data_IF_450536510791
#
_entry.id   IF_450536510791
#
_cell.length_a   1.000
_cell.length_b   1.000
_cell.length_c   1.000
_cell.angle_alpha   90.00
_cell.angle_beta   90.00
_cell.angle_gamma   90.00
#
_symmetry.space_group_name_H-M   'P 1'
#
loop_
_entity.id
_entity.type
_entity.pdbx_description
1 polymer ?
#
# COMPACT_ATOMS: atom_id res chain seq x y z
N UNK A 1 29.85 53.96 12.79
CA UNK A 1 30.22 54.60 11.37
C UNK A 1 30.15 53.00 10.36
N UNK A 2 28.95 53.01 9.84
CA UNK A 2 29.09 53.60 8.32
C UNK A 2 30.16 52.81 7.32
N UNK A 3 29.31 51.93 6.37
CA UNK A 3 29.34 51.74 4.64
C UNK A 3 28.90 50.85 4.72
N UNK A 4 27.68 50.49 4.09
CA UNK A 4 27.31 50.57 2.95
C UNK A 4 28.11 49.97 1.41
N UNK A 5 27.92 49.08 0.70
CA UNK A 5 27.80 49.06 -0.98
C UNK A 5 27.67 47.44 -1.45
N UNK A 6 26.49 47.90 -1.82
CA UNK A 6 26.03 47.33 -3.47
C UNK A 6 26.20 46.33 -3.86
N UNK A 7 24.28 45.83 -4.14
CA UNK A 7 24.58 44.94 -5.17
C UNK A 7 25.11 44.70 -6.71
N UNK A 8 25.74 43.69 -7.30
CA UNK A 8 25.65 43.64 -8.42
C UNK A 8 24.84 42.41 -9.06
N UNK A 9 23.74 42.65 -9.97
CA UNK A 9 23.09 41.53 -10.82
C UNK A 9 24.27 41.54 -11.65
N UNK A 10 23.99 39.92 -12.06
CA UNK A 10 24.58 39.92 -12.82
C UNK A 10 23.69 39.24 -13.95
N UNK A 11 23.05 39.57 -15.11
CA UNK A 11 22.03 39.48 -16.28
C UNK A 11 23.16 38.60 -17.04
N UNK A 12 22.98 37.09 -16.69
CA UNK A 12 23.68 36.32 -17.53
C UNK A 12 22.04 35.96 -19.27
N UNK A 13 22.82 36.63 -19.70
CA UNK A 13 22.35 36.72 -21.80
C UNK A 13 22.15 35.27 -21.66
N UNK A 14 21.54 34.17 -21.51
CA UNK A 14 21.30 32.80 -22.01
C UNK A 14 20.60 33.29 -23.74
N UNK A 15 21.91 32.88 -24.75
CA UNK A 15 21.86 32.72 -26.23
C UNK A 15 21.28 31.22 -26.60
N UNK A 16 19.82 31.79 -27.14
CA UNK A 16 18.85 31.01 -27.58
C UNK A 16 19.79 30.49 -29.50
N UNK A 17 20.00 28.96 -29.30
CA UNK A 17 20.56 28.18 -30.21
C UNK A 17 18.71 27.91 -31.08
N UNK A 18 18.67 28.66 -31.80
CA UNK A 18 17.94 28.50 -32.75
C UNK A 18 17.89 27.06 -33.63
N UNK A 19 17.73 25.66 -33.01
CA UNK A 19 17.92 24.55 -33.58
C UNK A 19 16.87 24.23 -34.71
N UNK A 20 17.28 24.60 -36.24
CA UNK A 20 16.17 24.60 -37.11
C UNK A 20 16.33 22.80 -37.02
N UNK A 21 14.92 21.95 -36.64
CA UNK A 21 14.29 21.14 -36.86
C UNK A 21 13.66 21.66 -37.71
N UNK A 22 13.96 20.60 -39.06
CA UNK A 22 13.04 20.41 -40.08
C UNK A 22 11.58 19.89 -39.69
N UNK A 23 10.37 20.61 -40.05
CA UNK A 23 8.98 20.11 -40.14
C UNK A 23 8.69 18.89 -40.58
N UNK A 24 9.34 17.56 -39.18
CA UNK A 24 8.79 16.20 -39.85
C UNK A 24 6.95 16.19 -39.28
N UNK A 25 6.48 16.77 -40.61
CA UNK A 25 4.85 16.57 -40.51
C UNK A 25 4.59 15.28 -40.43
N UNK A 26 3.90 15.64 -38.50
CA UNK A 26 2.60 14.39 -38.30
C UNK A 26 2.15 15.88 -36.86
N UNK A 27 1.83 16.30 -36.75
CA UNK A 27 1.10 16.89 -35.54
C UNK A 27 -0.17 16.63 -36.20
N UNK A 28 -0.24 15.36 -34.73
CA UNK A 28 -1.68 15.20 -34.78
C UNK A 28 -2.30 16.49 -33.78
N UNK A 29 -3.36 16.73 -34.36
CA UNK A 29 -3.82 17.58 -33.56
C UNK A 29 -4.45 17.34 -32.33
N UNK A 30 -4.40 18.30 -31.15
CA UNK A 30 -4.46 17.75 -30.27
C UNK A 30 -6.29 17.19 -29.76
N UNK A 31 -5.83 15.93 -29.55
CA UNK A 31 -7.04 15.39 -29.28
C UNK A 31 -7.85 16.19 -28.50
N UNK A 32 -8.88 16.56 -28.79
CA UNK A 32 -10.00 17.26 -28.01
C UNK A 32 -10.48 16.71 -27.11
N UNK A 33 -10.47 15.59 -26.73
CA UNK A 33 -11.15 14.49 -25.65
C UNK A 33 -9.89 13.66 -25.28
N UNK A 34 -8.62 13.76 -25.18
CA UNK A 34 -7.37 13.63 -24.40
C UNK A 34 -7.75 13.14 -22.59
N UNK A 35 -8.10 14.34 -22.15
CA UNK A 35 -8.75 14.09 -20.67
C UNK A 35 -9.62 13.06 -20.51
N UNK A 36 -11.00 12.99 -21.38
CA UNK A 36 -11.95 11.62 -21.55
C UNK A 36 -11.28 10.72 -21.62
N UNK A 37 -10.42 10.41 -22.28
CA UNK A 37 -9.40 8.75 -23.14
C UNK A 37 -8.80 8.44 -22.31
N UNK A 38 -8.87 9.35 -21.26
CA UNK A 38 -7.68 9.07 -19.90
C UNK A 38 -8.45 8.36 -18.52
N UNK A 39 -9.66 9.35 -19.04
CA UNK A 39 -10.80 8.49 -17.67
C UNK A 39 -11.38 7.11 -18.15
N UNK A 40 -11.39 6.83 -18.96
CA UNK A 40 -12.23 5.71 -19.77
C UNK A 40 -10.95 5.33 -19.50
N UNK A 41 -9.53 4.94 -20.24
CA UNK A 41 -8.75 4.31 -19.74
C UNK A 41 -8.26 3.50 -18.63
N UNK A 42 -8.47 4.88 -17.52
CA UNK A 42 -8.76 4.00 -16.17
C UNK A 42 -9.30 3.56 -15.53
N UNK A 43 -10.65 3.60 -15.71
CA UNK A 43 -11.93 3.07 -15.57
C UNK A 43 -11.67 1.37 -16.17
N UNK A 44 -11.41 1.32 -17.44
CA UNK A 44 -11.39 0.01 -18.18
C UNK A 44 -10.26 -0.25 -18.07
N UNK A 45 -8.85 0.07 -17.44
CA UNK A 45 -8.19 -1.21 -17.20
C UNK A 45 -8.32 -1.37 -15.39
N UNK A 46 -9.55 -0.47 -14.34
CA UNK A 46 -9.81 -1.29 -13.41
C UNK A 46 -11.12 -2.34 -13.50
N UNK A 47 -11.98 -2.15 -14.35
CA UNK A 47 -13.30 -2.86 -14.44
C UNK A 47 -13.43 -2.71 -16.20
N UNK A 48 -12.22 -3.55 -16.77
CA UNK A 48 -13.03 -4.12 -18.11
C UNK A 48 -14.76 -4.28 -18.62
N UNK A 49 -14.88 -3.70 -19.51
CA UNK A 49 -16.44 -3.62 -20.21
C UNK A 49 -16.42 -3.29 -21.49
N UNK A 50 -17.87 -4.28 -22.61
CA UNK A 50 -17.49 -3.98 -23.82
C UNK A 50 -17.60 -2.57 -24.18
N UNK A 51 -18.74 -2.11 -22.99
CA UNK A 51 -19.42 -0.76 -23.64
C UNK A 51 -18.14 0.76 -23.61
N UNK A 52 -17.05 0.47 -22.23
CA UNK A 52 -16.43 1.48 -22.01
C UNK A 52 -15.16 0.88 -23.51
N UNK A 53 -14.99 -0.35 -23.87
CA UNK A 53 -14.14 -0.61 -24.65
C UNK A 53 -14.54 -0.01 -26.17
N UNK A 54 -15.78 0.14 -26.02
CA UNK A 54 -16.27 0.81 -27.73
C UNK A 54 -16.12 2.34 -27.48
N UNK A 55 -16.16 3.22 -26.13
CA UNK A 55 -16.27 4.20 -26.05
C UNK A 55 -14.48 4.97 -26.28
N UNK A 56 -14.00 3.94 -25.72
CA UNK A 56 -12.37 4.02 -25.97
C UNK A 56 -12.34 4.13 -27.56
N UNK A 57 -13.04 2.85 -28.14
CA UNK A 57 -12.02 2.84 -29.45
C UNK A 57 -12.93 3.85 -30.54
N UNK A 58 -14.39 4.80 -30.37
CA UNK A 58 -15.07 5.58 -31.45
C UNK A 58 -14.00 7.43 -30.70
N UNK A 59 -13.33 7.32 -29.46
CA UNK A 59 -12.56 8.41 -29.11
C UNK A 59 -11.44 8.35 -29.81
N UNK A 60 -10.47 7.47 -29.59
CA UNK A 60 -8.96 7.23 -30.23
C UNK A 60 -9.12 7.02 -32.12
N UNK A 61 -10.20 6.66 -32.90
CA UNK A 61 -10.29 6.12 -33.98
C UNK A 61 -11.25 6.26 -34.84
N UNK A 62 -12.50 6.95 -34.03
CA UNK A 62 -13.77 7.33 -34.80
C UNK A 62 -14.01 8.58 -35.26
N UNK A 63 -14.66 9.12 -36.17
CA UNK A 63 -14.59 10.27 -37.16
C UNK A 63 -15.16 11.57 -36.21
N UNK A 64 -14.84 13.18 -36.37
CA UNK A 64 -15.06 13.74 -35.74
C UNK A 64 -16.50 13.73 -35.18
N UNK A 65 -17.85 13.44 -36.19
CA UNK A 65 -19.11 13.58 -36.46
C UNK A 65 -19.76 12.25 -34.93
N UNK A 66 -18.51 11.24 -35.20
CA UNK A 66 -18.91 9.97 -34.56
C UNK A 66 -18.92 10.24 -32.93
N UNK A 67 -17.93 10.85 -32.78
CA UNK A 67 -16.56 11.84 -31.19
C UNK A 67 -18.28 12.39 -30.88
N UNK A 68 -18.42 13.14 -31.76
CA UNK A 68 -19.37 14.27 -31.29
C UNK A 68 -20.71 14.08 -30.89
N UNK A 69 -21.37 12.63 -31.88
CA UNK A 69 -22.26 12.34 -31.11
C UNK A 69 -22.45 11.21 -30.26
N UNK A 70 -21.46 10.72 -29.64
CA UNK A 70 -21.42 9.96 -28.73
C UNK A 70 -20.58 10.74 -27.27
N UNK A 71 -20.21 12.12 -27.21
CA UNK A 71 -19.30 12.95 -25.97
C UNK A 71 -20.29 12.73 -24.95
N UNK A 72 -21.52 13.27 -24.77
CA UNK A 72 -22.56 13.47 -23.84
C UNK A 72 -22.86 12.05 -23.24
N UNK A 73 -22.74 10.46 -24.06
CA UNK A 73 -23.10 9.19 -23.34
C UNK A 73 -21.78 8.66 -22.73
N UNK A 74 -20.75 9.12 -22.92
CA UNK A 74 -19.83 9.11 -23.02
C UNK A 74 -19.35 9.69 -21.16
N UNK A 75 -19.70 11.00 -21.18
CA UNK A 75 -19.47 11.68 -20.22
C UNK A 75 -20.16 11.32 -18.90
N UNK A 76 -21.54 11.13 -19.17
CA UNK A 76 -22.07 10.62 -18.26
C UNK A 76 -22.04 8.73 -17.78
N UNK A 77 -21.62 8.30 -18.64
CA UNK A 77 -20.65 6.74 -18.20
C UNK A 77 -19.54 6.74 -17.55
N UNK A 78 -18.91 7.71 -17.59
CA UNK A 78 -17.32 8.51 -16.58
C UNK A 78 -18.07 8.70 -15.98
N UNK A 79 -18.77 9.58 -15.53
CA UNK A 79 -19.86 10.11 -14.20
C UNK A 79 -20.38 8.58 -13.43
N UNK A 80 -21.31 7.94 -14.06
CA UNK A 80 -21.95 6.80 -13.69
C UNK A 80 -20.96 5.95 -12.82
N UNK A 81 -20.04 6.12 -13.15
CA UNK A 81 -18.95 4.45 -12.79
C UNK A 81 -18.80 5.24 -10.81
N UNK A 82 -18.16 6.74 -10.97
CA UNK A 82 -17.85 7.31 -9.76
C UNK A 82 -18.87 7.55 -8.65
N UNK A 83 -20.41 7.68 -9.92
CA UNK A 83 -21.92 7.61 -8.37
C UNK A 83 -21.96 6.27 -7.91
N UNK A 84 -21.48 5.24 -9.03
CA UNK A 84 -22.12 3.98 -8.02
C UNK A 84 -21.27 3.40 -7.18
N UNK A 85 -20.06 4.09 -7.10
CA UNK A 85 -18.47 4.00 -6.38
C UNK A 85 -19.13 5.02 -4.73
N UNK A 86 -19.88 6.15 -4.84
CA UNK A 86 -20.28 6.89 -3.67
C UNK A 86 -19.20 8.06 -4.08
N UNK A 87 -18.08 8.22 -4.99
CA UNK A 87 -17.52 9.46 -5.52
C UNK A 87 -18.01 10.46 -5.41
N UNK A 88 -18.33 11.88 -5.30
CA UNK A 88 -18.66 13.07 -5.27
C UNK A 88 -17.70 13.34 -6.71
N UNK A 89 -18.08 14.40 -7.62
CA UNK A 89 -17.80 14.46 -9.00
C UNK A 89 -18.06 15.83 -8.64
N UNK A 90 -17.07 16.90 -9.31
CA UNK A 90 -17.71 18.86 -9.69
C UNK A 90 -18.35 18.82 -11.05
N UNK A 91 -18.65 17.54 -11.82
CA UNK A 91 -19.57 17.40 -12.92
C UNK A 91 -20.52 17.83 -12.44
N UNK A 92 -21.44 17.25 -11.37
CA UNK A 92 -22.76 17.55 -11.29
C UNK A 92 -23.29 18.24 -10.32
N UNK A 93 -22.24 19.71 -10.46
CA UNK A 93 -22.70 21.38 -10.39
C UNK A 93 -22.47 21.74 -11.77
N UNK A 94 -22.37 21.33 -12.22
CA UNK A 94 -22.40 22.17 -14.12
C UNK A 94 -23.88 21.75 -14.68
N UNK A 95 -24.33 23.21 -15.12
CA UNK A 95 -25.25 23.77 -16.04
C UNK A 95 -24.89 22.63 -17.76
N UNK A 96 -26.04 22.93 -18.42
CA UNK A 96 -26.37 22.28 -19.39
C UNK A 96 -25.37 23.23 -20.18
N UNK A 97 -25.05 24.50 -20.33
CA UNK A 97 -24.48 25.44 -20.89
C UNK A 97 -22.76 25.49 -20.95
N UNK A 98 -22.23 24.53 -20.15
CA UNK A 98 -20.83 23.92 -20.13
C UNK A 98 -19.87 23.30 -20.93
N UNK A 99 -19.14 24.18 -21.58
CA UNK A 99 -18.32 23.63 -21.98
C UNK A 99 -17.78 22.01 -22.39
N UNK A 100 -17.69 21.22 -23.68
CA UNK A 100 -16.90 20.04 -23.49
C UNK A 100 -16.17 19.52 -22.53
N UNK A 101 -14.91 20.70 -22.85
CA UNK A 101 -13.66 20.58 -22.38
C UNK A 101 -13.79 20.99 -20.61
N UNK A 102 -14.70 21.63 -19.94
CA UNK A 102 -14.81 21.56 -18.63
C UNK A 102 -15.90 20.72 -18.13
N UNK A 103 -16.79 20.03 -18.66
CA UNK A 103 -17.21 18.72 -18.36
C UNK A 103 -16.07 17.83 -17.95
N UNK A 104 -15.17 17.69 -19.10
CA UNK A 104 -14.19 16.52 -19.00
C UNK A 104 -13.36 16.50 -17.87
N UNK A 105 -12.94 18.25 -17.65
CA UNK A 105 -12.48 18.15 -16.47
C UNK A 105 -12.52 18.02 -14.87
N UNK A 106 -13.66 18.35 -14.93
CA UNK A 106 -15.00 18.26 -14.10
C UNK A 106 -15.40 16.79 -13.20
N UNK A 107 -14.80 15.65 -14.58
CA UNK A 107 -14.94 14.27 -13.99
C UNK A 107 -13.37 13.69 -13.38
N UNK A 108 -13.04 14.81 -13.14
CA UNK A 108 -11.75 14.02 -12.35
C UNK A 108 -12.31 13.91 -10.82
N UNK A 109 -12.40 13.17 -10.28
CA UNK A 109 -12.68 12.57 -8.37
C UNK A 109 -11.25 13.55 -7.70
N UNK A 110 -12.19 14.47 -7.09
CA UNK A 110 -11.55 15.41 -6.17
C UNK A 110 -10.15 14.30 -4.93
N UNK A 111 -9.29 14.06 -5.69
CA UNK A 111 -8.18 13.06 -4.59
C UNK A 111 -6.87 13.64 -5.18
N UNK A 112 -5.93 13.67 -4.49
CA UNK A 112 -4.59 14.61 -4.72
C UNK A 112 -3.73 13.41 -5.41
N UNK A 113 -3.59 12.03 -5.92
CA UNK A 113 -3.10 11.61 -6.67
C UNK A 113 -3.45 10.91 -7.89
N UNK A 114 -4.53 11.98 -7.92
CA UNK A 114 -5.25 11.27 -9.39
C UNK A 114 -4.18 11.90 -10.74
N UNK A 115 -3.81 13.11 -10.79
CA UNK A 115 -2.98 13.09 -11.49
C UNK A 115 -1.72 12.50 -11.72
N UNK A 116 -0.80 12.37 -10.83
CA UNK A 116 -0.11 11.14 -10.91
C UNK A 116 0.27 9.81 -10.80
N UNK A 117 -1.38 9.29 -10.70
CA UNK A 117 -1.54 7.90 -11.52
C UNK A 117 -2.07 8.10 -13.05
N UNK A 118 -3.19 8.88 -13.07
CA UNK A 118 -2.95 9.22 -14.82
C UNK A 118 -1.98 9.63 -15.52
N UNK A 119 -0.82 10.18 -15.02
CA UNK A 119 0.71 10.06 -15.95
C UNK A 119 1.17 8.86 -16.02
N UNK A 120 1.09 8.56 -14.94
CA UNK A 120 1.93 6.93 -14.62
C UNK A 120 1.49 6.16 -15.66
N UNK A 121 -0.21 5.76 -15.71
CA UNK A 121 -1.08 5.06 -16.30
C UNK A 121 -0.44 5.26 -18.08
N UNK A 122 -0.02 6.75 -18.57
CA UNK A 122 -0.44 7.32 -19.78
C UNK A 122 1.34 6.12 -20.47
N UNK A 123 2.42 6.47 -19.22
CA UNK A 123 3.86 6.26 -19.14
C UNK A 123 3.68 4.92 -19.75
N UNK A 124 3.22 3.67 -18.79
CA UNK A 124 2.63 2.44 -19.10
C UNK A 124 1.70 2.05 -20.12
N UNK A 125 1.07 2.65 -20.88
CA UNK A 125 0.53 2.83 -21.86
C UNK A 125 1.88 2.64 -22.82
N UNK A 126 1.90 3.33 -23.36
CA UNK A 126 2.81 3.87 -23.82
C UNK A 126 4.08 2.98 -24.13
N UNK A 127 4.76 2.67 -23.24
CA UNK A 127 5.75 1.19 -22.57
C UNK A 127 4.92 0.38 -23.30
N UNK A 128 3.67 -0.55 -23.29
CA UNK A 128 3.08 -1.53 -23.61
C UNK A 128 3.01 -1.63 -25.09
N UNK A 129 3.05 -0.07 -25.82
CA UNK A 129 2.77 -0.61 -27.24
C UNK A 129 4.09 -0.10 -27.45
N UNK A 130 5.29 0.24 -27.29
CA UNK A 130 6.49 0.51 -27.82
C UNK A 130 7.67 -0.62 -27.21
N UNK A 131 7.34 -0.96 -26.40
CA UNK A 131 8.46 -2.14 -26.06
C UNK A 131 7.92 -3.38 -26.18
N UNK A 132 9.06 -4.06 -26.26
CA UNK A 132 8.96 -5.51 -25.87
C UNK A 132 9.33 -6.16 -24.64
N UNK A 133 8.52 -6.80 -23.88
CA UNK A 133 8.59 -7.25 -22.38
C UNK A 133 8.55 -8.66 -21.91
N UNK A 134 10.03 -9.28 -23.02
CA UNK A 134 9.94 -10.88 -22.78
C UNK A 134 10.89 -11.23 -21.22
N UNK A 135 10.74 -12.38 -20.91
CA UNK A 135 10.93 -12.55 -20.04
C UNK A 135 12.42 -12.80 -19.55
N UNK A 136 12.75 -12.15 -18.39
CA UNK A 136 14.26 -12.33 -17.77
C UNK A 136 14.92 -13.44 -16.70
N UNK A 137 15.46 -13.99 -17.52
CA UNK A 137 16.15 -15.37 -17.05
C UNK A 137 17.39 -15.64 -16.95
N UNK A 138 18.22 -14.72 -15.42
CA UNK A 138 19.49 -15.52 -15.54
C UNK A 138 19.96 -16.66 -14.82
N UNK A 139 18.95 -17.68 -14.54
CA UNK A 139 19.19 -19.16 -13.82
C UNK A 139 19.79 -19.00 -12.67
N UNK A 140 19.82 -17.73 -11.99
CA UNK A 140 20.74 -17.22 -10.21
C UNK A 140 20.68 -16.37 -10.07
N UNK A 141 20.95 -16.23 -8.60
CA UNK A 141 20.90 -14.88 -8.13
C UNK A 141 21.81 -13.42 -9.02
N UNK A 142 21.54 -12.24 -9.55
CA UNK A 142 22.87 -11.58 -9.70
C UNK A 142 23.50 -10.52 -8.60
N UNK A 143 24.38 -9.95 -8.20
CA UNK A 143 25.25 -9.24 -7.18
C UNK A 143 26.10 -8.18 -7.96
N UNK A 144 26.07 -6.86 -7.43
CA UNK A 144 27.04 -6.07 -7.72
C UNK A 144 28.07 -6.81 -8.07
N UNK A 145 28.90 -6.39 -9.22
CA UNK A 145 30.25 -6.77 -9.62
C UNK A 145 30.11 -8.33 -10.79
N UNK A 146 28.84 -8.98 -10.74
CA UNK A 146 28.70 -10.25 -11.45
C UNK A 146 28.75 -9.41 -13.02
N UNK A 147 29.00 -10.67 -13.92
CA UNK A 147 29.30 -10.52 -15.42
C UNK A 147 28.29 -11.31 -15.88
N UNK A 148 26.74 -10.56 -16.26
CA UNK A 148 25.82 -11.66 -17.15
C UNK A 148 25.16 -10.92 -18.38
N UNK A 149 24.62 -11.46 -18.82
CA UNK A 149 23.87 -10.78 -20.14
C UNK A 149 22.50 -10.32 -19.90
N UNK A 150 21.69 -10.61 -18.98
CA UNK A 150 20.91 -9.96 -18.85
C UNK A 150 20.97 -9.05 -17.73
N UNK A 151 21.82 -8.83 -17.36
CA UNK A 151 22.18 -6.92 -16.96
C UNK A 151 21.93 -6.40 -17.90
N UNK A 152 22.30 -5.93 -19.06
CA UNK A 152 21.60 -5.01 -20.26
C UNK A 152 20.20 -4.93 -20.06
N UNK A 153 19.26 -6.16 -20.02
CA UNK A 153 17.73 -6.29 -20.06
C UNK A 153 17.46 -5.37 -18.83
N UNK A 154 18.29 -5.81 -17.96
CA UNK A 154 17.58 -5.43 -16.03
C UNK A 154 17.59 -3.61 -16.44
N UNK A 155 19.13 -3.53 -16.80
CA UNK A 155 19.50 -2.34 -17.13
C UNK A 155 18.32 -0.93 -17.81
N UNK A 156 17.84 -1.92 -18.66
CA UNK A 156 17.31 -1.02 -19.65
C UNK A 156 15.52 -0.86 -18.97
N UNK A 157 15.40 -2.16 -18.57
CA UNK A 157 14.17 -1.85 -17.80
C UNK A 157 13.03 -1.16 -16.83
N UNK A 158 14.99 -0.84 -15.76
CA UNK A 158 15.13 0.27 -14.99
C UNK A 158 14.68 1.52 -15.14
N UNK A 159 15.91 2.03 -16.33
CA UNK A 159 15.68 3.13 -17.16
C UNK A 159 14.30 2.99 -17.96
N UNK A 160 13.70 2.49 -18.39
CA UNK A 160 12.16 2.79 -18.79
C UNK A 160 11.54 2.83 -17.68
N UNK A 161 11.26 2.30 -16.40
CA UNK A 161 10.45 2.28 -15.23
C UNK A 161 11.00 3.38 -14.22
N UNK A 162 11.94 3.87 -14.79
CA UNK A 162 12.20 5.52 -14.19
C UNK A 162 12.90 5.22 -12.73
N UNK A 163 13.93 4.03 -12.39
CA UNK A 163 14.68 3.81 -11.46
C UNK A 163 15.83 4.09 -12.15
N UNK A 164 16.46 3.85 -13.00
CA UNK A 164 17.63 3.84 -13.75
C UNK A 164 17.87 5.58 -13.92
N UNK A 165 18.98 6.36 -13.73
CA UNK A 165 19.51 7.45 -14.23
C UNK A 165 19.79 7.17 -16.10
N UNK A 166 20.43 6.65 -16.52
CA UNK A 166 20.84 6.31 -17.35
C UNK A 166 20.35 4.40 -18.32
N UNK A 167 20.57 4.39 -19.36
CA UNK A 167 20.80 3.02 -20.13
C UNK A 167 21.82 2.58 -20.51
N UNK A 168 22.34 1.48 -20.47
CA UNK A 168 23.43 0.89 -20.45
C UNK A 168 23.24 0.08 -21.53
N UNK A 169 23.45 0.10 -22.36
CA UNK A 169 22.96 -0.66 -23.62
C UNK A 169 23.91 -1.77 -23.71
N UNK A 170 25.02 -1.52 -23.81
CA UNK A 170 26.27 -2.31 -23.78
C UNK A 170 26.94 -3.35 -22.84
N UNK A 171 26.09 -2.65 -21.46
CA UNK A 171 26.61 -3.28 -20.72
C UNK A 171 26.37 -5.03 -20.05
N UNK A 172 27.44 -5.78 -19.74
CA UNK A 172 26.96 -6.99 -19.09
C UNK A 172 27.64 -6.94 -17.58
N UNK A 173 28.24 -5.94 -17.22
CA UNK A 173 28.74 -6.20 -15.66
C UNK A 173 27.79 -5.26 -14.88
N UNK A 174 27.81 -5.63 -13.46
CA UNK A 174 26.68 -5.18 -12.45
C UNK A 174 27.40 -3.72 -11.73
N UNK A 175 27.31 -2.81 -12.63
CA UNK A 175 28.42 -1.48 -12.12
C UNK A 175 27.91 -1.41 -10.93
N UNK A 176 28.38 -0.06 -10.15
CA UNK A 176 27.58 -0.05 -9.05
C UNK A 176 26.79 1.25 -9.45
N UNK A 177 26.71 2.35 -10.68
CA UNK A 177 25.61 2.87 -11.02
C UNK A 177 24.19 2.37 -11.13
N UNK A 178 24.16 1.12 -11.30
CA UNK A 178 22.95 -0.03 -11.59
C UNK A 178 22.49 -0.17 -10.33
N UNK A 179 23.77 -0.54 -9.22
CA UNK A 179 22.87 -0.78 -7.82
C UNK A 179 21.97 0.19 -7.57
N UNK A 180 22.52 1.58 -7.22
CA UNK A 180 21.13 2.44 -6.87
C UNK A 180 19.61 2.69 -7.55
N UNK A 181 19.65 2.13 -9.00
CA UNK A 181 19.41 1.81 -9.66
C UNK A 181 17.84 0.73 -8.99
N UNK A 182 18.64 -0.44 -8.87
CA UNK A 182 17.80 -1.53 -8.60
C UNK A 182 17.30 -1.54 -7.08
N UNK A 183 18.57 -0.76 -6.04
CA UNK A 183 17.74 -0.46 -4.25
C UNK A 183 16.67 0.53 -4.76
N UNK A 184 16.48 1.91 -5.52
CA UNK A 184 15.13 2.19 -5.86
C UNK A 184 14.18 1.17 -5.97
N UNK A 185 14.14 0.82 -7.32
CA UNK A 185 13.11 -0.37 -7.75
C UNK A 185 12.62 -1.32 -6.63
N UNK A 186 14.09 -1.74 -5.65
CA UNK A 186 13.70 -2.93 -4.74
C UNK A 186 12.65 -2.27 -3.40
N UNK A 187 13.04 -0.73 -3.31
CA UNK A 187 12.10 -0.14 -2.32
C UNK A 187 10.99 0.16 -2.63
N UNK A 188 10.18 0.68 -4.10
CA UNK A 188 9.07 1.01 -3.99
C UNK A 188 8.14 0.00 -4.77
N UNK A 189 9.24 -1.22 -4.56
CA UNK A 189 8.11 -2.29 -4.95
C UNK A 189 8.18 -3.29 -3.08
N UNK A 190 8.62 -2.80 -2.15
CA UNK A 190 8.39 -3.21 -0.88
C UNK A 190 9.75 -4.28 -0.40
N UNK A 191 10.65 -4.32 -1.29
CA UNK A 191 11.02 -5.55 -1.23
C UNK A 191 12.35 -4.62 -0.15
N UNK A 192 13.48 -6.16 0.26
CA UNK A 192 14.31 -5.54 0.64
C UNK A 192 15.67 -4.88 -0.29
N UNK A 193 16.16 -3.87 0.15
CA UNK A 193 16.76 -2.64 -1.07
C UNK A 193 18.62 -3.12 -0.71
N UNK A 194 18.70 -4.43 -1.07
CA UNK A 194 20.13 -4.63 -0.65
C UNK A 194 20.82 -4.64 -2.05
N UNK A 195 20.26 -4.32 -3.13
CA UNK A 195 20.54 -5.00 -4.73
C UNK A 195 21.07 -6.21 -5.22
N UNK A 196 20.76 -7.35 -4.40
CA UNK A 196 20.67 -7.97 -4.75
C UNK A 196 19.67 -8.65 -5.82
N UNK A 197 19.71 -9.13 -7.19
CA UNK A 197 18.66 -9.51 -7.96
C UNK A 197 18.07 -10.85 -8.07
N UNK A 198 16.97 -11.67 -7.34
CA UNK A 198 16.67 -12.68 -6.83
C UNK A 198 15.28 -12.62 -6.78
N UNK A 199 14.67 -14.08 -6.96
CA UNK A 199 13.01 -14.41 -7.49
C UNK A 199 12.45 -13.26 -7.35
N UNK A 200 12.05 -12.61 -6.27
CA UNK A 200 11.15 -10.87 -6.01
C UNK A 200 11.67 -10.30 -6.87
N UNK A 201 12.75 -9.51 -6.61
CA UNK A 201 13.23 -8.85 -7.42
C UNK A 201 12.88 -9.09 -9.37
N UNK A 202 13.17 -10.19 -9.36
CA UNK A 202 12.79 -10.62 -10.76
C UNK A 202 11.33 -10.68 -11.39
N UNK A 203 10.79 -11.44 -10.22
CA UNK A 203 9.00 -11.24 -10.34
C UNK A 203 9.00 -9.64 -10.90
N UNK A 204 9.15 -8.80 -10.29
CA UNK A 204 8.45 -7.14 -10.51
C UNK A 204 9.29 -7.36 -11.41
N UNK A 205 10.50 -7.36 -11.94
CA UNK A 205 10.89 -6.80 -13.36
C UNK A 205 10.39 -7.54 -14.72
N UNK A 206 10.08 -8.70 -14.34
CA UNK A 206 8.83 -9.25 -15.33
C UNK A 206 7.48 -8.89 -15.46
N UNK A 207 7.07 -8.18 -14.52
CA UNK A 207 5.53 -7.60 -14.77
C UNK A 207 5.56 -7.03 -15.94
N UNK A 208 4.99 -7.02 -17.00
CA UNK A 208 4.74 -6.15 -17.89
C UNK A 208 3.78 -4.52 -17.23
N UNK A 209 4.78 -3.80 -18.62
CA UNK A 209 3.65 -2.37 -18.39
C UNK A 209 2.21 -2.61 -18.13
N UNK A 210 1.52 -3.46 -18.87
CA UNK A 210 0.19 -3.63 -18.69
C UNK A 210 -0.08 -3.77 -17.48
N UNK A 211 0.15 -5.06 -16.91
CA UNK A 211 0.16 -5.42 -15.63
C UNK A 211 0.17 -4.71 -14.48
N UNK A 212 1.04 -3.47 -14.39
CA UNK A 212 1.42 -2.97 -13.31
C UNK A 212 0.29 -1.97 -13.55
N UNK A 213 0.35 -1.01 -15.49
CA UNK A 213 -1.53 -0.62 -15.17
C UNK A 213 -2.37 -0.78 -14.54
N UNK A 214 -2.59 -2.37 -15.16
CA UNK A 214 -3.94 -3.09 -14.32
C UNK A 214 -4.31 -2.83 -13.02
N UNK A 215 -2.84 -3.28 -12.55
CA UNK A 215 -2.72 -3.15 -10.93
C UNK A 215 -3.12 -1.72 -10.03
N UNK A 216 -2.25 -0.86 -10.75
CA UNK A 216 -2.34 0.41 -10.22
C UNK A 216 -3.78 1.36 -10.51
N UNK A 217 -4.22 1.24 -11.87
CA UNK A 217 -5.61 2.00 -11.78
C UNK A 217 -6.92 0.68 -10.70
N UNK A 218 -6.92 -0.48 -10.75
CA UNK A 218 -7.53 -1.28 -9.87
C UNK A 218 -7.32 -0.62 -8.68
N UNK A 219 -5.72 -0.67 -8.12
CA UNK A 219 -6.23 -0.54 -6.31
C UNK A 219 -6.45 1.19 -6.25
N UNK A 220 -6.04 1.71 -7.49
CA UNK A 220 -6.48 3.61 -7.21
C UNK A 220 -7.82 3.71 -7.32
N UNK A 221 -8.57 3.22 -8.09
CA UNK A 221 -9.98 3.08 -8.26
C UNK A 221 -11.00 2.69 -7.02
N UNK A 222 -10.29 1.40 -5.99
CA UNK A 222 -10.64 0.74 -4.58
C UNK A 222 -10.61 1.35 -3.56
N UNK A 223 -9.13 2.07 -3.72
CA UNK A 223 -8.78 3.27 -2.57
C UNK A 223 -9.55 4.70 -2.96
N UNK A 224 -9.94 5.20 -3.51
CA UNK A 224 -10.53 6.31 -4.25
C UNK A 224 -11.85 6.30 -3.66
N UNK A 225 -12.96 4.45 -3.76
CA UNK A 225 -14.08 4.71 -3.28
C UNK A 225 -14.38 4.52 -1.89
N UNK A 226 -13.33 4.03 -1.94
CA UNK A 226 -13.16 3.86 0.29
C UNK A 226 -13.12 5.10 0.83
N UNK A 227 -12.23 6.09 0.45
CA UNK A 227 -11.37 7.17 1.09
C UNK A 227 -12.32 8.14 1.77
N UNK A 228 -13.12 7.94 0.37
CA UNK A 228 -14.36 9.71 -0.14
C UNK A 228 -15.51 9.53 0.63
N UNK A 229 -16.06 7.89 1.43
CA UNK A 229 -16.80 7.42 2.38
C UNK A 229 -16.39 7.81 3.80
N UNK A 230 -14.97 8.08 4.35
CA UNK A 230 -14.67 7.74 5.26
C UNK A 230 -14.61 9.14 6.59
N UNK A 231 -15.80 9.11 7.45
CA UNK A 231 -15.51 9.71 8.58
C UNK A 231 -14.18 10.10 9.40
N UNK A 232 -13.78 11.17 9.31
CA UNK A 232 -12.43 11.50 10.16
C UNK A 232 -12.83 11.95 11.64
N UNK A 233 -11.99 11.75 12.79
CA UNK A 233 -10.33 11.11 12.63
C UNK A 233 -10.54 9.80 12.55
N UNK A 234 -9.81 8.89 11.47
CA UNK A 234 -9.92 7.53 11.25
C UNK A 234 -8.23 6.96 11.48
N UNK A 235 -8.15 5.68 12.13
CA UNK A 235 -6.67 4.66 11.88
C UNK A 235 -6.77 4.08 10.36
N UNK A 236 -5.80 4.09 9.42
CA UNK A 236 -5.87 3.13 7.92
C UNK A 236 -4.62 1.80 8.34
N UNK A 237 -4.97 0.72 8.07
CA UNK A 237 -4.36 -0.05 7.73
C UNK A 237 -4.06 -0.72 6.69
N UNK A 238 -2.92 -0.19 5.56
CA UNK A 238 -2.66 -0.73 4.53
C UNK A 238 -1.64 -2.48 4.57
N UNK A 239 -2.40 -3.52 4.55
CA UNK A 239 -1.62 -4.82 5.19
C UNK A 239 -0.68 -5.21 4.25
N UNK A 240 -0.53 -4.89 2.81
CA UNK A 240 0.46 -5.23 2.10
C UNK A 240 1.69 -4.49 1.93
N UNK A 241 0.99 -3.07 2.40
CA UNK A 241 2.26 -2.02 2.41
C UNK A 241 3.22 -2.16 3.99
N UNK A 242 2.44 -2.92 4.65
CA UNK A 242 2.70 -2.82 6.12
C UNK A 242 2.82 -1.93 6.39
N UNK A 243 1.70 -0.56 6.78
CA UNK A 243 1.78 1.01 6.71
C UNK A 243 0.21 1.07 7.81
N UNK A 244 0.50 1.84 8.70
CA UNK A 244 -0.57 2.91 8.83
C UNK A 244 -0.62 4.05 9.52
N UNK A 245 -1.69 4.88 8.90
CA UNK A 245 -1.36 6.46 8.99
C UNK A 245 -2.79 6.62 10.01
N UNK A 246 -2.68 7.46 10.69
CA UNK A 246 -3.46 8.13 11.44
C UNK A 246 -3.69 9.53 10.59
N UNK A 247 -5.23 9.49 10.39
CA UNK A 247 -6.09 10.80 9.36
C UNK A 247 -6.82 11.68 10.72
N UNK A 248 -6.52 13.17 10.67
CA UNK A 248 -7.40 13.70 10.61
C UNK A 248 -7.08 15.30 10.40
N UNK A 249 -8.58 15.92 10.23
CA UNK A 249 -8.44 16.98 9.49
C UNK A 249 -7.73 17.14 7.41
N UNK A 250 -7.90 15.96 7.09
CA UNK A 250 -7.37 15.04 5.79
C UNK A 250 -5.56 15.42 5.78
N UNK A 251 -5.25 15.27 6.62
CA UNK A 251 -4.25 15.52 7.17
C UNK A 251 -3.45 13.92 7.54
N UNK A 252 -2.14 13.38 7.50
CA UNK A 252 -1.84 12.16 8.18
C UNK A 252 -1.19 12.47 9.43
N UNK A 253 -1.67 12.94 9.95
CA UNK A 253 -0.97 13.22 11.59
C UNK A 253 -0.16 12.45 12.23
N UNK A 254 0.30 10.72 11.75
CA UNK A 254 1.28 10.04 12.03
C UNK A 254 1.14 8.76 11.24
N UNK A 255 2.27 8.53 10.58
CA UNK A 255 2.76 7.50 9.87
C UNK A 255 3.08 6.64 11.03
N UNK A 256 3.10 5.11 10.52
CA UNK A 256 3.94 3.86 11.43
C UNK A 256 4.30 2.71 10.41
N UNK A 257 5.02 2.25 10.92
CA UNK A 257 5.30 0.74 10.25
C UNK A 257 4.27 -0.59 10.69
N UNK A 258 3.92 -0.99 10.35
CA UNK A 258 3.24 -3.08 10.79
C UNK A 258 3.82 -3.79 11.22
N UNK A 259 3.46 -4.53 11.69
CA UNK A 259 3.86 -5.82 11.55
C UNK A 259 2.08 -6.54 11.02
N UNK A 260 2.10 -7.55 10.12
CA UNK A 260 0.81 -8.16 10.18
C UNK A 260 1.00 -9.61 10.14
N UNK A 261 -0.70 -10.38 9.70
CA UNK A 261 -0.32 -11.93 10.09
C UNK A 261 0.31 -12.44 8.97
N UNK A 262 1.00 -13.31 8.95
CA UNK A 262 1.44 -14.41 8.11
C UNK A 262 0.19 -14.86 7.09
N UNK A 263 0.51 -15.68 6.40
CA UNK A 263 -0.38 -16.01 5.34
C UNK A 263 -1.15 -17.01 5.51
N UNK A 264 -0.66 -18.14 6.59
CA UNK A 264 -1.95 -18.70 7.16
C UNK A 264 -2.51 -18.57 8.27
N UNK A 265 -1.91 -17.13 8.48
CA UNK A 265 -2.85 -16.94 9.70
C UNK A 265 -2.97 -15.43 10.10
N UNK A 266 -4.10 -14.83 9.18
CA UNK A 266 -3.84 -13.68 7.81
C UNK A 266 -4.49 -12.27 8.95
N UNK A 267 -3.90 -11.12 8.68
CA UNK A 267 -4.61 -10.10 9.31
C UNK A 267 -5.66 -9.69 8.23
N UNK A 268 -6.94 -9.73 8.25
CA UNK A 268 -8.32 -9.37 7.87
C UNK A 268 -8.27 -8.45 7.36
N UNK A 269 -9.06 -8.14 6.15
CA UNK A 269 -9.90 -6.77 5.47
C UNK A 269 -10.70 -6.74 6.43
N UNK A 270 -11.13 -5.68 7.31
CA UNK A 270 -12.39 -5.21 7.93
C UNK A 270 -11.95 -4.11 8.79
N UNK A 271 -13.10 -3.88 9.30
CA UNK A 271 -13.80 -2.46 9.86
C UNK A 271 -13.81 -2.43 11.26
N UNK A 272 -13.38 -1.87 12.51
CA UNK A 272 -13.77 -1.37 13.73
C UNK A 272 -13.66 -0.14 13.97
N UNK A 273 -14.08 -0.17 15.56
CA UNK A 273 -14.52 1.28 16.18
C UNK A 273 -13.72 0.21 17.43
N UNK A 274 -12.48 1.05 17.73
CA UNK A 274 -11.50 1.33 19.02
C UNK A 274 -12.02 1.69 19.79
N UNK A 275 -12.40 1.10 21.03
CA UNK A 275 -13.41 1.80 22.13
C UNK A 275 -12.53 1.86 23.28
N UNK A 276 -11.69 1.00 23.39
CA UNK A 276 -10.54 1.36 24.34
C UNK A 276 -9.20 1.28 24.44
N UNK A 277 -8.38 1.39 25.09
CA UNK A 277 -6.80 1.76 25.15
C UNK A 277 -6.26 0.70 26.47
N UNK A 278 -5.75 0.16 26.54
CA UNK A 278 -5.00 -0.90 27.56
C UNK A 278 -3.39 -0.63 28.00
N UNK A 279 -3.11 0.24 29.08
CA UNK A 279 -1.72 -0.07 29.52
C UNK A 279 -1.21 -1.14 30.44
N UNK A 280 -0.21 -1.61 30.08
CA UNK A 280 0.47 -2.52 30.52
C UNK A 280 -0.29 -4.01 30.54
N UNK A 281 -0.71 -4.57 29.61
CA UNK A 281 -1.93 -5.59 29.00
C UNK A 281 -1.46 -6.88 29.52
N UNK A 282 -1.88 -7.34 30.29
CA UNK A 282 -2.03 -9.11 30.07
C UNK A 282 -2.46 -9.91 28.68
N UNK A 283 -1.49 -11.48 28.53
CA UNK A 283 -1.56 -11.35 27.21
C UNK A 283 -2.00 -13.03 27.55
N UNK A 284 -3.65 -12.97 27.24
CA UNK A 284 -4.09 -14.72 27.63
C UNK A 284 -3.86 -15.38 26.47
N UNK A 285 -3.02 -16.50 26.09
CA UNK A 285 -2.90 -17.29 25.13
C UNK A 285 -3.98 -18.17 24.30
N UNK A 286 -4.42 -17.45 23.15
CA UNK A 286 -5.41 -17.88 22.57
C UNK A 286 -4.83 -19.42 22.63
N UNK A 287 -6.08 -20.44 22.34
CA UNK A 287 -5.57 -22.18 22.10
C UNK A 287 -5.18 -23.03 21.06
N UNK A 288 -5.01 -21.86 19.76
CA UNK A 288 -4.02 -22.45 19.18
C UNK A 288 -2.99 -22.03 19.25
N UNK A 289 -2.54 -20.69 19.29
CA UNK A 289 -1.35 -20.67 19.54
C UNK A 289 -0.38 -21.28 20.88
N UNK A 290 -1.53 -21.50 21.58
CA UNK A 290 -1.08 -21.82 22.82
C UNK A 290 -0.41 -23.61 22.49
N UNK A 291 -1.17 -24.06 21.45
CA UNK A 291 -0.85 -25.65 21.21
C UNK A 291 0.26 -25.43 19.75
N UNK A 292 0.73 -24.11 19.38
CA UNK A 292 1.32 -24.72 18.09
C UNK A 292 2.63 -23.97 18.37
N UNK A 293 2.65 -23.06 18.91
CA UNK A 293 4.08 -22.33 19.25
C UNK A 293 4.32 -22.60 20.97
N UNK A 294 3.42 -22.64 21.63
CA UNK A 294 3.82 -21.85 23.22
C UNK A 294 4.10 -24.32 23.63
N UNK A 295 2.98 -24.50 23.63
CA UNK A 295 3.34 -26.15 24.02
C UNK A 295 4.90 -26.50 23.75
N UNK A 296 4.80 -26.92 22.10
CA UNK A 296 6.55 -27.13 21.85
C UNK A 296 7.69 -26.79 22.16
N UNK A 297 7.50 -25.45 22.64
CA UNK A 297 8.77 -24.55 23.84
C UNK A 297 9.20 -25.32 24.89
N UNK A 298 7.92 -25.69 25.81
CA UNK A 298 7.73 -26.59 27.07
C UNK A 298 8.33 -27.60 27.23
N UNK A 299 7.64 -28.66 25.66
CA UNK A 299 8.28 -29.58 26.05
C UNK A 299 9.97 -29.45 25.93
N UNK A 300 10.19 -28.74 25.69
CA UNK A 300 11.88 -28.74 24.90
C UNK A 300 12.57 -27.86 26.56
N UNK A 301 11.64 -27.49 27.15
CA UNK A 301 11.96 -26.35 28.27
C UNK A 301 11.25 -26.23 29.26
N UNK A 302 10.58 -27.17 30.53
CA UNK A 302 10.03 -26.99 31.17
C UNK A 302 9.70 -25.51 31.78
N UNK A 303 10.72 -25.12 32.40
CA UNK A 303 11.30 -23.33 32.54
C UNK A 303 10.15 -22.08 31.90
N UNK A 304 9.85 -22.76 30.64
CA UNK A 304 9.49 -21.67 29.97
C UNK A 304 8.46 -20.53 30.51
N UNK A 305 7.18 -21.34 31.12
CA UNK A 305 6.17 -20.57 31.92
C UNK A 305 7.24 -19.48 32.69
N UNK A 306 7.77 -19.88 33.46
CA UNK A 306 8.79 -18.66 34.62
C UNK A 306 9.14 -17.95 33.55
N UNK A 307 10.43 -18.69 32.86
CA UNK A 307 10.80 -17.39 32.24
C UNK A 307 10.35 -16.56 30.98
N UNK A 308 9.11 -16.67 30.69
CA UNK A 308 8.59 -16.00 30.42
C UNK A 308 7.35 -15.41 30.83
N UNK A 309 7.31 -15.48 32.37
CA UNK A 309 6.84 -14.54 33.19
C UNK A 309 4.61 -14.90 32.79
N UNK A 310 4.66 -16.11 32.64
CA UNK A 310 3.44 -16.70 32.35
C UNK A 310 2.76 -17.67 33.35
N UNK A 311 1.27 -17.10 34.19
CA UNK A 311 0.68 -17.69 35.10
C UNK A 311 -0.63 -18.36 34.20
N UNK A 312 -0.88 -19.92 35.23
CA UNK A 312 -1.18 -21.09 34.46
C UNK A 312 -2.55 -21.24 35.21
N UNK A 313 -3.73 -20.84 34.99
CA UNK A 313 -4.79 -21.49 35.57
C UNK A 313 -6.03 -22.40 34.82
N UNK A 314 -6.38 -23.20 35.78
CA UNK A 314 -7.83 -23.88 35.89
C UNK A 314 -8.79 -23.33 35.13
N UNK A 315 -9.78 -24.08 34.76
CA UNK A 315 -11.29 -23.56 34.28
C UNK A 315 -11.72 -23.02 35.42
N UNK A 316 -11.55 -23.11 36.33
CA UNK A 316 -12.46 -22.93 37.66
C UNK A 316 -11.85 -21.63 38.24
N UNK A 317 -10.53 -21.14 37.40
CA UNK A 317 -9.29 -19.88 37.53
C UNK A 317 -8.77 -20.44 38.90
N UNK A 318 -8.74 -20.94 39.30
CA UNK A 318 -7.57 -21.35 40.20
C UNK A 318 -5.81 -21.30 39.67
N UNK A 319 -4.75 -20.65 40.64
CA UNK A 319 -3.61 -21.13 39.74
C UNK A 319 -3.00 -22.17 39.93
N UNK A 320 -2.45 -22.63 38.63
CA UNK A 320 -1.99 -24.34 38.72
C UNK A 320 -0.03 -23.68 38.87
N UNK A 321 0.53 -24.34 39.63
CA UNK A 321 2.06 -24.27 39.96
C UNK A 321 2.43 -25.84 39.72
N UNK A 322 3.64 -25.92 39.45
CA UNK A 322 4.16 -27.56 38.82
C UNK A 322 5.66 -27.31 38.46
N UNK A 323 6.24 -28.52 39.05
CA UNK A 323 7.70 -28.56 38.58
C UNK A 323 7.96 -28.10 37.11
N UNK A 324 8.89 -27.80 36.97
CA UNK A 324 9.39 -28.28 34.63
C UNK A 324 9.24 -29.53 34.28
N UNK A 325 10.17 -30.67 35.16
CA UNK A 325 8.91 -31.90 34.22
C UNK A 325 7.86 -32.18 34.59
N UNK A 326 7.04 -32.07 36.02
CA UNK A 326 5.52 -32.20 35.51
C UNK A 326 4.82 -31.19 34.49
N UNK A 327 5.23 -29.83 34.15
CA UNK A 327 4.85 -28.77 32.91
C UNK A 327 5.62 -29.57 31.45
N UNK A 328 6.77 -30.52 31.61
CA UNK A 328 7.13 -30.92 30.17
C UNK A 328 6.07 -32.35 30.03
N UNK A 329 5.72 -33.16 30.83
CA UNK A 329 5.00 -33.99 30.46
C UNK A 329 3.29 -33.34 30.23
N UNK A 330 3.14 -32.04 31.29
CA UNK A 330 1.62 -32.11 30.71
C UNK A 330 1.08 -31.76 29.49
N UNK A 331 2.61 -30.79 28.89
CA UNK A 331 2.38 -30.71 27.44
C UNK A 331 2.56 -31.19 26.20
N UNK A 332 2.70 -32.84 26.33
CA UNK A 332 2.49 -33.52 25.66
C UNK A 332 1.45 -33.87 25.28
N UNK A 333 0.00 -34.17 26.11
CA UNK A 333 -1.13 -34.59 25.95
C UNK A 333 -1.86 -33.54 25.98
N UNK A 334 -3.44 -33.73 26.33
CA UNK A 334 -4.98 -32.82 26.63
C UNK A 334 -4.09 -31.78 27.47
N UNK A 335 -4.25 -30.18 26.75
CA UNK A 335 -3.44 -29.22 28.43
C UNK A 335 -4.58 -28.51 28.75
N UNK A 336 -5.64 -28.66 29.81
CA UNK A 336 -6.55 -28.08 30.09
C UNK A 336 -6.83 -27.16 31.00
N UNK A 337 -5.58 -26.43 30.47
CA UNK A 337 -5.16 -24.72 31.11
C UNK A 337 -5.39 -23.63 30.32
N UNK A 338 -5.54 -22.54 30.96
CA UNK A 338 -5.33 -20.93 30.39
C UNK A 338 -3.88 -20.88 30.85
N UNK A 339 -3.37 -19.80 29.69
CA UNK A 339 -2.46 -19.82 30.37
C UNK A 339 -2.53 -17.92 29.55
N UNK A 340 -1.82 -17.60 30.54
CA UNK A 340 -2.21 -15.56 30.57
C UNK A 340 -0.23 -15.00 30.99
N UNK A 341 -0.14 -14.07 30.22
CA UNK A 341 1.17 -13.67 29.99
C UNK A 341 0.93 -12.76 31.34
N UNK A 342 2.05 -12.19 32.23
CA UNK A 342 1.84 -11.22 32.69
C UNK A 342 2.49 -9.87 32.13
N UNK A 343 2.47 -8.60 32.55
CA UNK A 343 2.83 -7.28 32.18
C UNK A 343 4.33 -7.30 32.74
N UNK A 344 4.61 -6.73 31.63
CA UNK A 344 6.02 -6.25 32.11
C UNK A 344 6.84 -6.36 30.48
N UNK A 345 7.98 -6.24 30.35
CA UNK A 345 8.91 -5.94 29.53
C UNK A 345 9.12 -6.97 28.24
N UNK A 346 8.93 -7.97 28.48
CA UNK A 346 8.69 -9.54 27.85
C UNK A 346 7.38 -9.86 27.27
N UNK A 347 6.51 -9.02 27.93
CA UNK A 347 5.03 -9.27 27.42
C UNK A 347 4.89 -9.16 26.03
N UNK A 348 3.97 -10.13 25.17
CA UNK A 348 4.02 -10.47 23.50
C UNK A 348 3.20 -8.82 23.84
N UNK A 349 2.43 -8.43 23.85
CA UNK A 349 1.43 -7.42 23.80
C UNK A 349 2.54 -5.97 23.92
N UNK A 350 3.33 -5.95 24.55
CA UNK A 350 4.27 -5.12 24.73
C UNK A 350 3.55 -3.96 25.90
N UNK A 351 3.33 -2.52 25.88
CA UNK A 351 3.03 -1.75 26.45
C UNK A 351 1.24 -1.28 26.67
N UNK A 352 1.13 -1.24 25.31
CA UNK A 352 -0.28 -0.79 24.88
C UNK A 352 -0.70 -1.95 24.09
N UNK A 353 -2.03 -2.06 24.38
CA UNK A 353 -3.20 -2.84 23.46
C UNK A 353 -4.68 -1.58 23.15
N UNK A 354 -4.96 -1.21 22.29
CA UNK A 354 -6.28 -0.84 21.34
C UNK A 354 -7.21 -1.33 20.92
N UNK A 355 -8.31 -1.48 21.51
CA UNK A 355 -9.25 -3.03 21.62
C UNK A 355 -10.30 -2.31 20.67
N UNK A 356 -10.77 -3.42 20.28
CA UNK A 356 -12.11 -3.46 19.38
C UNK A 356 -12.78 -4.38 19.20
N UNK A 357 -14.13 -4.22 19.10
CA UNK A 357 -15.28 -5.85 19.22
C UNK A 357 -14.83 -6.07 17.91
N UNK A 358 -14.57 -7.57 17.88
CA UNK A 358 -15.10 -8.34 16.17
C UNK A 358 -14.80 -10.29 16.58
N UNK A 359 -15.81 -10.40 15.59
CA UNK A 359 -15.24 -12.27 15.89
C UNK A 359 -14.18 -12.82 15.61
N UNK A 360 -13.44 -12.07 15.00
CA UNK A 360 -11.82 -12.71 14.97
C UNK A 360 -10.67 -12.71 15.93
N UNK A 361 -11.20 -11.82 16.92
CA UNK A 361 -10.19 -11.23 18.35
C UNK A 361 -8.62 -10.64 17.62
N UNK A 362 -9.23 -9.76 17.00
CA UNK A 362 -7.81 -8.93 16.32
C UNK A 362 -8.05 -7.65 16.77
N UNK A 363 -6.79 -7.31 17.56
CA UNK A 363 -6.46 -6.12 18.12
C UNK A 363 -5.56 -5.44 17.35
N UNK A 364 -4.76 -4.20 18.08
CA UNK A 364 -3.56 -3.36 17.62
C UNK A 364 -2.85 -3.47 19.09
N UNK A 365 -1.58 -3.61 19.18
CA UNK A 365 -0.51 -3.79 20.08
C UNK A 365 0.51 -3.37 20.03
N UNK A 366 1.51 -3.14 20.38
CA UNK A 366 2.72 -2.93 20.93
C UNK A 366 3.41 -4.37 21.33
N UNK A 367 4.99 -4.41 21.34
CA UNK A 367 5.18 -5.58 21.00
C UNK A 367 7.52 -5.28 21.53
N UNK A 368 7.48 -6.23 22.49
CA UNK A 368 8.69 -6.43 22.81
C UNK A 368 10.10 -6.15 21.76
N UNK A 369 9.75 -6.62 20.62
CA UNK A 369 10.85 -7.02 19.61
C UNK A 369 10.92 -6.30 18.64
N UNK A 370 11.03 -5.09 18.73
CA UNK A 370 10.90 -3.93 17.73
C UNK A 370 11.72 -4.00 16.59
N UNK A 371 12.86 -4.79 16.96
CA UNK A 371 13.81 -4.95 15.84
C UNK A 371 13.48 -5.50 14.54
N UNK A 372 12.25 -6.20 14.87
CA UNK A 372 11.61 -6.87 13.38
C UNK A 372 11.01 -5.75 12.63
N UNK A 373 10.66 -4.68 12.98
CA UNK A 373 10.79 -3.43 11.94
C UNK A 373 11.47 -2.62 10.75
N UNK A 374 12.44 -3.22 11.03
CA UNK A 374 13.84 -2.92 10.21
C UNK A 374 13.42 -4.04 9.06
N UNK A 375 12.63 -5.39 9.27
CA UNK A 375 12.48 -5.90 7.90
C UNK A 375 11.77 -5.43 6.77
N UNK A 376 11.79 -5.68 5.98
CA UNK A 376 11.25 -5.55 4.87
C UNK A 376 10.42 -6.25 4.48
N UNK A 377 9.60 -7.70 4.77
CA UNK A 377 8.52 -8.21 5.23
C UNK A 377 8.16 -8.60 6.41
N UNK A 378 7.40 -8.24 6.84
CA UNK A 378 6.70 -8.02 7.94
C UNK A 378 5.02 -8.58 8.31
N UNK A 379 4.79 -9.68 7.66
CA UNK A 379 4.14 -10.38 7.38
C UNK A 379 4.49 -11.58 8.60
N UNK A 380 4.80 -11.45 10.04
CA UNK A 380 4.74 -12.21 11.06
C UNK A 380 4.28 -12.56 12.30
N UNK A 381 2.86 -11.73 12.31
CA UNK A 381 2.22 -12.18 13.36
C UNK A 381 1.09 -13.19 13.01
N UNK A 382 0.41 -13.69 13.91
CA UNK A 382 -0.67 -14.53 14.02
C UNK A 382 -2.20 -14.17 13.60
N UNK A 383 -2.18 -12.63 12.97
CA UNK A 383 -3.47 -11.98 12.83
C UNK A 383 -3.13 -10.56 13.07
N UNK A 384 -3.34 -10.53 14.86
CA UNK A 384 -3.29 -9.32 15.10
C UNK A 384 -2.02 -8.02 14.60
N UNK A 385 -2.18 -6.57 14.84
CA UNK A 385 -1.20 -5.75 14.06
C UNK A 385 -0.47 -4.82 15.41
N UNK A 386 1.25 -5.40 15.03
CA UNK A 386 1.92 -4.94 15.84
C UNK A 386 2.52 -3.41 15.25
N UNK A 387 2.56 -2.62 16.21
CA UNK A 387 2.38 -0.70 16.14
C UNK A 387 4.23 -0.37 16.35
N UNK A 388 4.93 0.18 15.40
CA UNK A 388 6.53 0.30 15.51
C UNK A 388 6.21 1.95 16.58
N UNK A 389 5.57 2.63 15.83
CA UNK A 389 5.51 3.75 16.67
C UNK A 389 4.03 4.15 17.73
N UNK A 390 4.28 2.63 18.55
CA UNK A 390 2.96 2.57 19.56
C UNK A 390 2.69 3.76 20.11
N UNK A 391 4.09 4.52 21.45
CA UNK A 391 3.69 5.26 21.83
C UNK A 391 3.27 6.59 21.52
N UNK A 392 3.52 6.96 20.58
CA UNK A 392 2.80 8.17 19.36
C UNK A 392 1.66 8.18 19.33
N UNK A 393 1.25 6.55 19.05
CA UNK A 393 -0.33 6.79 18.77
C UNK A 393 -0.81 6.54 20.20
N UNK A 394 -0.34 6.11 20.95
CA UNK A 394 -0.82 5.96 22.89
C UNK A 394 -0.73 7.37 23.13
N UNK A 395 -0.10 8.53 22.59
CA UNK A 395 0.29 9.67 23.17
C UNK A 395 -1.23 10.65 22.62
N UNK A 396 -1.34 10.25 21.14
CA UNK A 396 -2.82 11.06 20.58
C UNK A 396 -3.95 10.58 21.17
N UNK A 397 -4.31 9.15 21.73
CA UNK A 397 -5.48 8.66 22.29
C UNK A 397 -5.71 9.87 23.52
N UNK A 398 -4.07 9.72 24.52
CA UNK A 398 -4.17 10.10 25.66
C UNK A 398 -4.81 11.55 26.16
N UNK A 399 -4.59 12.26 24.65
CA UNK A 399 -4.65 14.26 24.55
C UNK A 399 -5.92 13.94 24.11
N UNK A 400 -6.49 13.24 22.96
CA UNK A 400 -7.76 13.84 22.71
C UNK A 400 -8.97 12.45 23.00
N UNK A 401 -8.22 11.14 23.28
CA UNK A 401 -9.89 10.59 23.89
C UNK A 401 -10.24 9.93 25.06
N UNK A 402 -8.88 9.87 25.65
CA UNK A 402 -8.93 9.16 27.12
C UNK A 402 -9.37 10.26 28.24
N UNK A 403 -10.86 9.42 28.72
CA UNK A 403 -11.41 10.28 29.79
C UNK A 403 -10.30 10.32 30.92
N UNK A 404 -9.77 9.53 31.49
CA UNK A 404 -9.22 9.74 32.48
C UNK A 404 -7.68 10.24 32.81
N UNK A 405 -7.04 11.16 32.10
CA UNK A 405 -6.26 11.55 32.06
C UNK A 405 -5.09 11.85 33.25
N UNK A 406 -5.85 11.46 34.64
CA UNK A 406 -4.88 11.68 35.33
C UNK A 406 -4.04 9.97 36.28
N UNK A 407 -4.95 9.53 35.84
CA UNK A 407 -4.43 7.97 36.18
C UNK A 407 -3.31 7.43 34.82
N UNK A 408 -3.86 8.67 33.40
CA UNK A 408 -3.36 7.95 32.27
C UNK A 408 -1.96 8.62 33.19
N UNK A 409 -1.53 9.55 33.04
CA UNK A 409 -0.22 10.10 33.62
C UNK A 409 0.37 9.55 34.79
N UNK A 410 -0.25 8.86 35.57
CA UNK A 410 0.36 8.58 36.61
C UNK A 410 0.71 7.22 36.48
N UNK A 411 0.24 5.90 35.36
CA UNK A 411 0.59 4.94 35.03
C UNK A 411 1.88 5.21 34.15
N UNK A 412 2.35 5.89 32.93
CA UNK A 412 3.29 6.10 32.62
C UNK A 412 4.90 5.86 33.17
N UNK A 413 5.24 5.63 34.19
CA UNK A 413 6.20 5.57 35.47
C UNK A 413 6.22 3.58 35.94
N UNK A 414 4.50 3.03 35.86
CA UNK A 414 4.46 1.94 36.37
C UNK A 414 4.57 0.96 35.22
N UNK A 415 4.85 -0.03 35.22
CA UNK A 415 5.02 -1.18 34.07
C UNK A 415 4.19 -2.42 34.58
N UNK A 416 3.93 -2.44 35.62
CA UNK A 416 3.36 -4.08 35.97
C UNK A 416 1.78 -3.70 36.28
N UNK A 417 0.74 -2.42 36.63
CA UNK A 417 -0.44 -2.52 36.53
C UNK A 417 -0.75 -2.19 35.45
N UNK A 418 -2.20 -3.59 34.87
CA UNK A 418 -2.71 -3.24 34.58
C UNK A 418 -3.80 -2.82 34.09
N UNK A 419 -4.25 -1.72 33.41
CA UNK A 419 -5.36 -0.42 33.20
C UNK A 419 -6.00 -0.17 32.12
N UNK A 420 -7.70 -0.55 31.99
CA UNK A 420 -7.89 -0.51 30.36
C UNK A 420 -8.81 0.92 30.74
N UNK A 421 -8.57 2.17 29.44
CA UNK A 421 -8.90 3.45 29.91
C UNK A 421 -10.26 3.06 28.75
N UNK A 422 -11.77 3.93 29.35
CA UNK A 422 -12.56 3.93 28.34
C UNK A 422 -11.82 5.82 27.46
N UNK A 423 -12.64 5.51 26.24
CA UNK A 423 -12.67 6.92 25.39
C UNK A 423 -14.17 7.58 25.35
N UNK A 424 -13.89 9.06 25.57
CA UNK A 424 -14.39 9.43 25.51
C UNK A 424 -15.70 9.67 23.94
N UNK A 425 -14.85 9.11 22.87
CA UNK A 425 -15.71 8.56 21.14
C UNK A 425 -14.41 7.44 20.91
N UNK A 426 -15.40 6.88 20.08
CA UNK A 426 -14.60 5.58 19.35
C UNK A 426 -13.71 6.06 18.37
N UNK A 427 -12.86 5.45 18.02
CA UNK A 427 -11.61 5.91 16.70
C UNK A 427 -12.17 4.67 15.59
N UNK A 428 -13.02 5.06 14.55
CA UNK A 428 -12.84 4.66 13.13
C UNK A 428 -11.43 3.40 12.68
N UNK A 429 -10.81 1.98 12.87
CA UNK A 429 -10.00 1.36 12.41
C UNK A 429 -10.35 0.36 10.91
N UNK A 430 -9.45 0.87 9.96
CA UNK A 430 -9.78 0.35 8.14
C UNK A 430 -8.70 -0.21 8.29
N UNK A 431 -8.93 -1.86 7.91
CA UNK A 431 -7.90 -2.80 7.50
C UNK A 431 -7.97 -3.08 6.38
N UNK A 432 -7.10 -2.46 5.36
CA UNK A 432 -7.47 -2.22 3.60
C UNK A 432 -6.28 -2.95 3.08
N UNK A 433 -6.23 -3.45 1.67
CA UNK A 433 -5.42 -4.23 1.04
C UNK A 433 -5.32 -3.55 -0.42
N UNK A 434 -4.36 -2.70 -0.28
CA UNK A 434 -4.05 -1.93 -1.61
C UNK A 434 -3.02 -2.13 -2.06
N UNK A 435 -2.24 -2.34 -3.73
CA UNK A 435 -1.35 -3.37 -3.95
C UNK A 435 -0.45 -2.26 -4.55
N UNK A 436 -0.98 -1.11 -4.93
CA UNK A 436 -0.22 0.10 -5.60
C UNK A 436 -1.21 1.20 -5.49
N UNK A 437 -0.05 2.19 -5.49
CA UNK A 437 -0.84 3.57 -5.44
C UNK A 437 0.74 4.11 -5.68
N UNK A 438 0.12 5.69 -6.06
CA UNK A 438 1.23 7.02 -6.09
C UNK A 438 1.44 7.42 -4.77
N UNK A 439 2.95 7.71 -4.47
CA UNK A 439 3.14 8.70 -3.32
C UNK A 439 2.96 10.14 -3.85
N UNK A 440 3.50 10.85 -2.57
CA UNK A 440 3.13 12.08 -2.69
C UNK A 440 4.81 12.72 -3.38
N UNK A 441 6.18 12.40 -3.83
CA UNK A 441 7.13 12.45 -4.98
C UNK A 441 6.39 11.86 -6.15
N UNK A 442 5.65 11.49 -6.22
CA UNK A 442 4.79 11.05 -7.76
C UNK A 442 5.27 9.55 -8.42
N UNK A 443 5.79 9.08 -7.04
CA UNK A 443 6.28 7.41 -7.58
C UNK A 443 5.47 6.81 -7.33
N UNK A 444 5.13 5.47 -8.08
CA UNK A 444 4.57 4.68 -8.11
C UNK A 444 4.87 3.34 -7.51
N UNK A 445 4.02 3.32 -6.13
CA UNK A 445 4.36 2.09 -4.97
C UNK A 445 3.90 0.77 -5.65
N UNK A 446 4.61 -0.42 -5.48
CA UNK A 446 3.71 -1.91 -5.74
C UNK A 446 3.84 -2.59 -4.62
N UNK A 447 3.17 -3.42 -4.21
CA UNK A 447 3.20 -4.48 -3.27
C UNK A 447 3.14 -5.82 -3.22
N UNK A 448 3.78 -6.75 -2.85
CA UNK A 448 3.49 -8.59 -3.10
C UNK A 448 1.70 -8.36 -2.92
N UNK A 449 1.13 -9.66 -3.24
CA UNK A 449 -0.16 -10.19 -2.92
C UNK A 449 0.41 -11.31 -1.58
N UNK A 450 0.91 -10.87 -0.78
CA UNK A 450 1.18 -11.59 0.67
C UNK A 450 0.12 -12.46 1.07
N UNK A 451 -1.49 -12.72 0.92
CA UNK A 451 -2.37 -13.32 1.43
C UNK A 451 -3.12 -14.03 0.42
N UNK A 452 -2.66 -13.49 -1.41
CA UNK A 452 -3.21 -14.17 -2.63
C UNK A 452 -4.76 -13.93 -2.48
N UNK A 453 -5.09 -12.83 -2.07
CA UNK A 453 -6.28 -12.25 -2.51
C UNK A 453 -6.96 -11.93 -3.39
N UNK A 454 -6.35 -11.57 -4.32
CA UNK A 454 -6.95 -11.41 -5.62
C UNK A 454 -5.81 -11.32 -6.48
N UNK A 455 -5.19 -12.02 -7.48
CA UNK A 455 -4.85 -12.25 -8.56
C UNK A 455 -5.07 -11.31 -9.72
N UNK A 456 -4.14 -10.20 -9.91
CA UNK A 456 -5.12 -9.34 -10.79
C UNK A 456 -4.34 -10.43 -12.40
N UNK A 457 -5.98 -10.61 -13.13
CA UNK A 457 -5.39 -10.87 -14.36
C UNK A 457 -5.26 -9.42 -15.96
N UNK A 458 -4.21 -9.72 -16.34
CA UNK A 458 -4.11 -8.68 -17.24
C UNK A 458 -5.19 -7.99 -18.10
N UNK A 459 -5.22 -7.55 -18.07
CA UNK A 459 -6.88 -6.92 -19.35
C UNK A 459 -6.25 -6.61 -20.61
N UNK A 460 -6.78 -7.37 -21.43
CA UNK A 460 -6.36 -7.27 -22.77
C UNK A 460 -6.28 -6.18 -23.54
N UNK A 461 -5.38 -5.14 -23.90
CA UNK A 461 -5.35 -4.23 -25.07
C UNK A 461 -6.03 -4.32 -25.76
N UNK A 462 -7.23 -3.53 -26.32
CA UNK A 462 -7.36 -3.62 -27.62
C UNK A 462 -6.78 -3.42 -28.22
N UNK A 463 -6.28 -4.33 -29.62
CA UNK A 463 -5.59 -4.26 -30.70
C UNK A 463 -5.93 -3.09 -31.64
N UNK A 464 -5.31 -2.26 -32.10
CA UNK A 464 -5.81 -0.74 -32.99
C UNK A 464 -6.54 -1.71 -34.38
N UNK A 465 -6.54 -3.14 -34.65
CA UNK A 465 -6.77 -3.46 -35.46
C UNK A 465 -8.42 -4.51 -35.41
N UNK A 466 -9.39 -4.13 -34.85
CA UNK A 466 -10.45 -4.08 -35.24
C UNK A 466 -11.20 -3.70 -36.29
N UNK A 467 -10.86 -4.42 -37.44
CA UNK A 467 -11.67 -4.26 -38.80
C UNK A 467 -13.40 -3.99 -38.59
N UNK A 468 -13.83 -2.93 -38.59
CA UNK A 468 -15.52 -2.78 -38.49
C UNK A 468 -16.12 -3.97 -39.01
N UNK A 469 -16.57 -5.15 -38.12
CA UNK A 469 -17.59 -5.92 -38.56
C UNK A 469 -18.57 -5.43 -39.17
N UNK A 470 -19.23 -4.99 -40.67
CA UNK A 470 -20.49 -4.98 -41.21
C UNK A 470 -21.56 -5.37 -40.26
N UNK A 471 -21.95 -5.07 -39.51
CA UNK A 471 -23.47 -5.10 -39.15
C UNK A 471 -24.16 -5.22 -40.02
N UNK A 472 -24.73 -6.90 -40.98
CA UNK A 472 -25.90 -6.73 -41.91
C UNK A 472 -27.02 -7.26 -41.19
N UNK A 473 -27.84 -6.49 -41.84
CA UNK A 473 -29.10 -5.87 -41.31
C UNK A 473 -30.14 -6.79 -40.40
#
# INVERSE_FOLDING_TARGET
>A
MLSQAARFIHISIIGVLLLCVSPLSLANAPHHYDNLIQHLQLQYLAEPTALRAQYLAILQSGSDAEQLEYIDSIQQSVAAFWHQKHVPLAYDALGDNTSVLAKNIALEPAVEDYLGVINYLRKLMWLTQTQDWAAIEPGGLLRPGDEHPSIKQISQRLWLLGDGNEYLADEVLYLPSLVQSVKRFQSRHGLKSDAVIGPKTLFWLNQTPQQRATLLAKSFVDKTAYLSQLPQPYLLINIPAFQMVLVENNQVVLASKVIVGKSYRQTPVMTGQISNIIINPTWTVPRQLLRQDILPQIQSNGHYFNDRHFDVFDFDGNRIDKSPQEWQQAAVGRFPYRVVQRPGGDNALGRYKFHFNNDQSIYLHDTPTKSLFARADRDLSSGCVRIEKVQQLADWFANHLVIDKRTWSRLQTNYTKTQWFALSSTLPVHMVYWRAWVDDEHVAQYRDDIYQLAPVKPVSLLSQKAQPQAIVQ
#
